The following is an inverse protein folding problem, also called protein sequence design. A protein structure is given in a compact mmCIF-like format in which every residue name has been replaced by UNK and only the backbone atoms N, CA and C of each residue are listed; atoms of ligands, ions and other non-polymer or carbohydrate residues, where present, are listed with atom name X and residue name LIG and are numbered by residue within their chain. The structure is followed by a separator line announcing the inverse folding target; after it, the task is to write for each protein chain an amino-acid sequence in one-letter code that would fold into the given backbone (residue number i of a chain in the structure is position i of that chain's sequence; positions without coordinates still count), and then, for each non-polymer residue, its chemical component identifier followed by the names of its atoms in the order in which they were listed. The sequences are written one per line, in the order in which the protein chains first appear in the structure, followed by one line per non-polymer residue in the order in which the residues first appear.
data_IF_080560016353
#
_entry.id   IF_080560016353
#
_cell.length_a   1.000
_cell.length_b   1.000
_cell.length_c   1.000
_cell.angle_alpha   90.00
_cell.angle_beta   90.00
_cell.angle_gamma   90.00
#
_symmetry.space_group_name_H-M   'P 1'
#
loop_
_entity.id
_entity.type
_entity.pdbx_description
1 polymer ?
#
# COMPACT_ATOMS: atom_id res chain seq x y z
N UNK A 1 2.79 -5.27 2.95
CA UNK A 1 3.78 -4.68 3.36
C UNK A 1 3.10 -3.96 4.73
N UNK A 2 4.08 -3.33 5.71
CA UNK A 2 3.78 -2.82 6.78
C UNK A 2 4.16 -1.68 6.54
N UNK A 3 3.57 -0.43 7.36
CA UNK A 3 3.86 1.21 7.44
C UNK A 3 5.00 1.71 8.23
N UNK A 4 5.91 2.02 7.59
CA UNK A 4 7.51 2.18 8.24
C UNK A 4 8.57 1.07 7.40
N UNK A 5 8.61 0.48 6.94
CA UNK A 5 8.98 -0.81 5.75
C UNK A 5 9.55 0.13 5.29
N UNK A 6 11.19 -0.20 4.54
CA UNK A 6 11.73 0.21 3.70
C UNK A 6 10.78 -0.06 1.82
N UNK A 7 10.90 0.58 1.05
CA UNK A 7 10.17 0.60 -0.27
C UNK A 7 10.61 -0.02 -1.06
N UNK A 8 10.55 -1.05 -1.57
CA UNK A 8 11.14 -1.59 -2.96
C UNK A 8 10.73 -1.97 -3.98
N UNK A 9 8.78 -1.74 -4.22
CA UNK A 9 8.65 -2.67 -5.14
C UNK A 9 7.11 -1.71 -5.07
N UNK A 10 6.75 -1.42 -6.70
CA UNK A 10 5.42 -1.21 -7.25
C UNK A 10 4.45 -2.06 -7.33
N UNK A 11 3.63 -1.91 -7.25
CA UNK A 11 2.20 -3.02 -7.31
C UNK A 11 0.76 -2.87 -8.41
N UNK A 12 0.82 -3.98 -9.29
CA UNK A 12 -0.41 -3.30 -9.68
C UNK A 12 -1.64 -4.67 -9.42
N UNK A 13 -2.62 -4.56 -8.85
CA UNK A 13 -3.65 -5.84 -8.28
C UNK A 13 -4.91 -6.00 -9.95
N UNK A 14 -3.56 -7.56 -10.58
CA UNK A 14 -4.38 -8.36 -11.38
C UNK A 14 -5.79 -8.93 -10.63
N UNK A 15 -6.08 -9.23 -9.68
CA UNK A 15 -7.28 -10.25 -9.32
C UNK A 15 -7.13 -9.96 -7.67
N UNK A 16 -8.60 -9.79 -6.93
CA UNK A 16 -9.14 -9.44 -5.75
C UNK A 16 -8.91 -8.29 -5.46
N UNK A 17 -8.41 -7.45 -4.02
CA UNK A 17 -8.32 -6.71 -3.65
C UNK A 17 -7.79 -6.47 -2.05
N UNK A 18 -7.03 -5.16 -2.10
CA UNK A 18 -6.65 -5.46 -0.61
C UNK A 18 -6.91 -3.79 0.21
N UNK A 19 -6.45 -3.90 1.55
CA UNK A 19 -6.98 -2.83 2.37
C UNK A 19 -5.57 -2.13 2.70
N UNK A 20 -6.16 -0.59 2.73
CA UNK A 20 -5.03 0.28 3.21
C UNK A 20 -5.21 1.18 4.18
N UNK A 21 -4.27 0.56 5.18
CA UNK A 21 -4.34 0.85 6.99
C UNK A 21 -2.92 1.74 7.15
N UNK A 22 -3.66 2.48 7.61
CA UNK A 22 -2.68 3.76 8.35
C UNK A 22 -2.87 3.81 9.98
N UNK A 23 -1.33 3.94 10.84
CA UNK A 23 -1.44 4.00 11.95
C UNK A 23 -2.27 5.08 12.36
N UNK A 24 -3.47 4.55 13.74
CA UNK A 24 -4.25 5.93 14.12
C UNK A 24 -5.27 6.53 13.12
N UNK A 25 -5.57 5.64 11.95
CA UNK A 25 -6.25 6.08 10.98
C UNK A 25 -7.48 5.33 10.82
N UNK A 26 -6.87 3.69 10.95
CA UNK A 26 -7.05 2.39 10.11
C UNK A 26 -7.76 2.44 8.91
N UNK A 27 -8.40 1.75 7.94
CA UNK A 27 -8.14 1.51 6.79
C UNK A 27 -9.10 3.02 6.28
N UNK A 28 -8.38 3.02 5.43
CA UNK A 28 -8.49 4.65 4.89
C UNK A 28 -8.79 4.12 3.43
N UNK A 29 -8.30 3.25 2.73
CA UNK A 29 -8.75 3.10 1.36
C UNK A 29 -8.94 1.62 0.72
N UNK A 30 -9.79 0.97 0.10
CA UNK A 30 -9.44 -0.23 -0.57
C UNK A 30 -9.26 -0.07 -2.38
N UNK A 31 -8.37 -1.41 -2.15
CA UNK A 31 -7.90 -1.46 -3.97
C UNK A 31 -8.54 -2.68 -4.88
N UNK A 32 -8.84 -2.27 -5.79
CA UNK A 32 -9.03 -3.29 -6.49
C UNK A 32 -8.73 -3.68 -7.90
N UNK A 33 -9.05 -4.67 -8.44
CA UNK A 33 -8.37 -5.24 -9.50
C UNK A 33 -8.32 -3.86 -10.56
N UNK A 34 -6.93 -3.66 -11.41
CA UNK A 34 -6.52 -2.68 -11.75
C UNK A 34 -6.03 -1.47 -11.50
N UNK A 35 -6.07 -1.64 -9.95
CA UNK A 35 -5.68 -0.43 -9.55
C UNK A 35 -4.09 -0.50 -9.21
N UNK A 36 -3.34 0.29 -8.21
CA UNK A 36 -1.71 0.15 -8.01
C UNK A 36 -1.43 0.95 -6.66
N UNK A 37 -0.57 0.90 -5.77
CA UNK A 37 -0.15 1.12 -4.89
C UNK A 37 1.55 1.07 -4.41
N UNK A 38 1.77 1.41 -3.36
CA UNK A 38 3.41 1.59 -3.06
C UNK A 38 4.55 1.79 -4.03
N UNK A 39 4.07 3.16 -4.72
CA UNK A 39 4.63 3.85 -5.52
C UNK A 39 5.17 5.18 -5.20
N UNK A 40 4.69 5.81 -4.05
CA UNK A 40 5.39 6.37 -3.42
C UNK A 40 5.90 7.02 -2.40
N UNK A 41 6.79 5.47 -1.86
CA UNK A 41 8.25 5.38 -1.30
C UNK A 41 9.59 5.22 -2.13
N UNK A 42 9.23 5.16 -3.59
CA UNK A 42 9.96 4.54 -4.18
C UNK A 42 10.41 6.37 -4.98
N UNK A 43 9.47 6.64 -5.56
CA UNK A 43 9.96 8.25 -5.44
C UNK A 43 10.14 9.43 -5.00
N UNK A 44 10.17 9.15 -3.21
CA UNK A 44 10.58 9.40 -2.43
C UNK A 44 11.56 9.51 -1.81
N UNK A 45 12.19 8.31 -1.73
CA UNK A 45 12.76 7.57 -1.22
C UNK A 45 12.69 7.37 0.53
N UNK A 46 12.04 6.85 0.69
CA UNK A 46 10.56 7.16 1.67
C UNK A 46 10.00 5.81 2.81
N UNK A 47 10.07 5.60 4.10
CA UNK A 47 9.45 3.93 4.46
C UNK A 47 8.13 4.19 3.87
N UNK A 48 7.45 3.23 3.89
CA UNK A 48 5.75 2.84 3.42
C UNK A 48 4.97 3.62 4.55
N UNK A 49 4.24 4.45 4.05
CA UNK A 49 3.38 5.30 5.00
C UNK A 49 1.95 4.69 4.91
N UNK A 50 1.46 3.50 4.64
CA UNK A 50 0.32 2.75 4.99
C UNK A 50 0.91 1.01 5.01
N UNK A 51 -0.06 0.42 5.38
CA UNK A 51 0.27 -1.26 5.52
C UNK A 51 -0.66 -1.72 4.57
N UNK A 52 -0.35 -2.52 4.03
CA UNK A 52 -1.00 -3.43 3.13
C UNK A 52 -1.57 -4.23 3.55
N UNK A 53 -2.82 -4.88 3.40
CA UNK A 53 -3.44 -6.23 3.67
C UNK A 53 -4.28 -6.69 2.63
N UNK A 54 -3.90 -8.32 2.48
CA UNK A 54 -5.07 -8.89 1.29
C UNK A 54 -6.16 -8.56 2.11
N UNK A 55 -7.51 -8.46 1.34
CA UNK A 55 -8.80 -8.79 1.92
C UNK A 55 -9.41 -10.28 1.41
#
# INVERSE_FOLDING_TARGET
FTQGDEGKSWYIILKGSVQCIVYGKGIVETFHEGDDFGKLSLVNNSPRIATIILN
#
